data_IF_550882269653
#
_entry.id   IF_550882269653
#
_cell.length_a   1.000
_cell.length_b   1.000
_cell.length_c   1.000
_cell.angle_alpha   90.00
_cell.angle_beta   90.00
_cell.angle_gamma   90.00
#
_symmetry.space_group_name_H-M   'P 1'
#
loop_
_entity.id
_entity.type
_entity.pdbx_description
1 polymer ?
#
# COMPACT_ATOMS: atom_id res chain seq x y z
N UNK A 1 -11.56 -35.79 26.30
CA UNK A 1 -11.82 -35.01 25.33
C UNK A 1 -12.85 -34.21 25.30
N UNK A 2 -14.16 -34.92 26.35
CA UNK A 2 -14.80 -34.03 27.56
C UNK A 2 -14.56 -33.57 28.76
N UNK A 3 -13.67 -33.79 29.23
CA UNK A 3 -13.16 -33.08 30.42
C UNK A 3 -12.29 -31.95 29.88
N UNK A 4 -12.35 -31.32 31.03
CA UNK A 4 -11.80 -29.90 31.59
C UNK A 4 -10.10 -29.73 32.73
N UNK A 5 -10.13 -30.98 32.85
CA UNK A 5 -8.70 -31.58 34.14
C UNK A 5 -7.60 -31.89 32.67
N UNK A 6 -6.49 -31.87 33.13
CA UNK A 6 -5.30 -31.57 33.05
C UNK A 6 -4.67 -33.11 33.85
N UNK A 7 -4.67 -34.35 32.65
CA UNK A 7 -3.67 -35.38 33.44
C UNK A 7 -2.64 -35.60 33.35
N UNK A 8 -1.49 -35.51 34.28
CA UNK A 8 0.00 -35.92 34.71
C UNK A 8 0.42 -37.12 34.49
N UNK A 9 1.15 -37.91 33.58
CA UNK A 9 1.87 -38.70 33.39
C UNK A 9 1.75 -39.48 34.50
N UNK A 10 2.42 -38.71 35.76
CA UNK A 10 2.70 -39.26 36.85
C UNK A 10 1.00 -39.23 38.17
N UNK A 11 -0.17 -39.00 37.31
CA UNK A 11 -1.28 -39.65 37.93
C UNK A 11 -1.81 -38.10 38.51
N UNK A 12 -0.75 -36.99 38.35
CA UNK A 12 -1.50 -35.45 38.59
C UNK A 12 -2.43 -35.67 38.08
N UNK A 13 -3.98 -34.50 38.61
CA UNK A 13 -4.74 -34.55 38.34
C UNK A 13 -5.26 -32.78 38.28
N UNK A 14 -5.21 -31.85 37.46
CA UNK A 14 -5.52 -30.57 37.71
C UNK A 14 -6.72 -30.32 37.27
N UNK A 15 -7.80 -29.92 38.39
CA UNK A 15 -9.23 -29.84 37.66
C UNK A 15 -9.44 -28.90 36.99
N UNK A 16 -10.70 -28.50 36.25
CA UNK A 16 -10.99 -27.48 35.31
C UNK A 16 -10.11 -26.28 34.77
N UNK A 17 -8.90 -26.65 34.88
CA UNK A 17 -7.10 -25.62 34.46
C UNK A 17 -7.90 -25.61 32.56
N UNK A 18 -8.31 -26.45 31.85
CA UNK A 18 -9.09 -25.81 30.51
C UNK A 18 -10.11 -25.36 30.93
N UNK A 19 -10.26 -24.37 29.80
CA UNK A 19 -11.65 -23.38 29.85
C UNK A 19 -12.59 -24.22 28.98
N UNK A 20 -12.25 -24.91 27.59
CA UNK A 20 -13.45 -25.38 27.24
C UNK A 20 -12.87 -26.91 26.47
N UNK A 21 -13.73 -27.88 27.09
CA UNK A 21 -13.36 -29.02 26.39
C UNK A 21 -12.68 -29.20 25.08
N UNK A 22 -11.69 -30.36 24.72
CA UNK A 22 -11.37 -30.97 23.37
C UNK A 22 -12.83 -30.96 22.51
N UNK A 23 -13.88 -31.82 23.15
CA UNK A 23 -15.13 -32.27 22.95
C UNK A 23 -16.30 -30.57 22.06
N UNK A 24 -15.97 -29.30 22.95
CA UNK A 24 -16.49 -28.23 23.08
C UNK A 24 -16.12 -27.42 21.90
N UNK A 25 -14.66 -27.59 22.06
CA UNK A 25 -14.08 -27.18 20.67
C UNK A 25 -14.08 -27.39 18.81
N UNK A 26 -14.43 -28.90 19.23
CA UNK A 26 -14.54 -29.52 17.82
C UNK A 26 -16.51 -29.46 17.35
N UNK A 27 -16.76 -29.32 18.22
CA UNK A 27 -18.49 -28.61 18.10
C UNK A 27 -18.24 -27.57 17.38
N UNK A 28 -17.97 -26.59 18.03
CA UNK A 28 -17.59 -24.75 18.16
C UNK A 28 -16.91 -25.37 16.81
N UNK A 29 -15.98 -25.89 16.17
CA UNK A 29 -15.74 -26.15 15.10
C UNK A 29 -16.50 -26.48 14.08
N UNK A 30 -16.88 -27.65 14.34
CA UNK A 30 -17.85 -28.40 13.24
C UNK A 30 -19.31 -27.17 12.62
N UNK A 31 -19.24 -27.17 13.97
CA UNK A 31 -20.94 -25.45 13.61
C UNK A 31 -20.30 -24.43 12.36
N UNK A 32 -19.07 -24.12 12.77
CA UNK A 32 -18.72 -23.23 11.76
C UNK A 32 -18.21 -23.66 10.38
N UNK A 33 -18.25 -24.80 10.45
CA UNK A 33 -18.21 -25.62 8.77
C UNK A 33 -19.30 -24.51 7.72
N UNK A 34 -18.48 -24.12 6.82
CA UNK A 34 -19.24 -23.46 5.88
C UNK A 34 -18.30 -23.22 4.75
N UNK A 35 -19.35 -22.60 3.49
CA UNK A 35 -18.61 -22.03 2.15
C UNK A 35 -17.50 -20.88 2.70
N UNK A 36 -17.46 -20.32 3.85
CA UNK A 36 -16.57 -19.82 3.94
C UNK A 36 -15.27 -19.35 5.00
N UNK A 37 -15.60 -20.75 5.89
CA UNK A 37 -14.39 -21.56 6.60
C UNK A 37 -13.93 -22.54 5.34
N UNK A 38 -14.61 -23.17 4.76
CA UNK A 38 -14.07 -23.53 2.97
C UNK A 38 -13.20 -22.54 2.46
N UNK A 39 -13.42 -22.08 2.26
CA UNK A 39 -12.93 -20.67 1.12
C UNK A 39 -11.75 -20.38 1.85
N UNK A 40 -11.87 -19.98 3.49
CA UNK A 40 -10.60 -19.88 4.46
C UNK A 40 -9.56 -20.65 4.32
N UNK A 41 -10.16 -22.26 4.72
CA UNK A 41 -9.21 -23.05 4.64
C UNK A 41 -8.28 -23.68 3.19
N UNK A 42 -9.35 -23.89 2.01
CA UNK A 42 -8.37 -23.83 0.65
C UNK A 42 -7.33 -22.81 0.59
N UNK A 43 -7.74 -21.19 0.90
CA UNK A 43 -6.69 -19.79 0.59
C UNK A 43 -5.47 -20.31 1.52
N UNK A 44 -6.03 -21.15 2.81
CA UNK A 44 -4.46 -21.34 3.42
C UNK A 44 -3.88 -22.45 3.14
N UNK A 45 -4.48 -23.30 2.69
CA UNK A 45 -3.52 -24.31 1.73
C UNK A 45 -2.73 -23.95 1.24
N UNK A 46 -3.37 -23.64 -0.37
CA UNK A 46 -3.37 -22.62 -1.19
C UNK A 46 -1.67 -22.05 -0.71
N UNK A 47 -1.83 -20.80 -0.09
CA UNK A 47 -1.20 -19.94 0.41
C UNK A 47 0.14 -20.96 1.41
N UNK A 48 0.17 -22.16 1.99
CA UNK A 48 1.31 -23.14 2.62
C UNK A 48 1.78 -23.98 1.09
N UNK A 49 0.94 -24.14 0.12
CA UNK A 49 1.79 -24.41 -0.93
C UNK A 49 2.93 -23.72 -1.46
N UNK A 50 2.24 -22.71 -1.56
CA UNK A 50 2.78 -20.77 -2.56
C UNK A 50 4.36 -20.97 -1.76
N UNK A 51 4.32 -21.16 -0.51
CA UNK A 51 5.31 -20.83 0.08
C UNK A 51 6.72 -22.08 0.35
N UNK A 52 6.05 -23.48 -0.23
CA UNK A 52 6.93 -24.35 -0.39
C UNK A 52 7.33 -24.43 -1.75
N UNK A 53 7.27 -23.73 -2.53
CA UNK A 53 7.89 -24.03 -3.94
C UNK A 53 7.50 -22.83 -4.81
N UNK A 54 8.46 -22.31 -5.75
CA UNK A 54 7.73 -21.82 -7.19
C UNK A 54 7.23 -21.69 -8.08
N UNK A 55 6.09 -22.32 -7.85
CA UNK A 55 4.67 -23.31 -8.46
C UNK A 55 4.20 -21.61 -9.17
N UNK A 56 4.32 -21.67 -10.52
CA UNK A 56 3.61 -21.02 -11.27
C UNK A 56 2.60 -20.94 -10.94
N UNK A 57 1.64 -19.90 -10.54
CA UNK A 57 0.13 -20.15 -10.46
C UNK A 57 -0.83 -21.12 -11.34
N UNK A 58 -1.35 -21.61 -11.06
CA UNK A 58 -2.20 -22.40 -12.38
C UNK A 58 -3.21 -20.79 -12.86
N UNK A 59 -3.04 -20.97 -14.06
CA UNK A 59 -3.58 -19.72 -14.95
C UNK A 59 -5.07 -20.53 -14.98
N UNK A 60 -5.88 -20.52 -13.95
CA UNK A 60 -7.49 -20.02 -13.68
C UNK A 60 -8.13 -19.11 -15.15
N UNK A 61 -8.04 -20.02 -15.99
CA UNK A 61 -8.85 -18.99 -17.14
C UNK A 61 -9.92 -17.94 -16.55
N UNK A 62 -10.11 -16.71 -16.55
CA UNK A 62 -10.89 -15.80 -15.56
C UNK A 62 -12.13 -15.98 -16.50
N UNK A 63 -13.19 -15.95 -15.04
CA UNK A 63 -14.73 -16.25 -15.62
C UNK A 63 -14.68 -14.34 -15.64
N UNK A 64 -15.21 -14.10 -16.98
CA UNK A 64 -15.65 -12.86 -17.07
C UNK A 64 -17.13 -12.83 -16.42
N UNK A 65 -17.21 -11.36 -16.15
CA UNK A 65 -18.33 -10.70 -15.81
C UNK A 65 -18.72 -9.46 -16.07
N UNK A 66 -20.02 -9.32 -16.40
CA UNK A 66 -20.65 -8.21 -16.86
C UNK A 66 -19.82 -7.20 -15.85
N UNK A 67 -18.98 -5.79 -16.12
CA UNK A 67 -18.16 -4.83 -15.22
C UNK A 67 -19.97 -3.89 -15.00
N UNK A 68 -19.84 -3.29 -13.86
CA UNK A 68 -20.95 -2.17 -13.48
C UNK A 68 -20.17 -1.08 -13.40
N UNK A 69 -20.74 -0.03 -13.89
CA UNK A 69 -20.18 1.22 -13.26
C UNK A 69 -20.42 1.59 -11.97
N UNK A 70 -21.21 0.95 -10.95
CA UNK A 70 -21.01 1.37 -9.81
C UNK A 70 -19.63 1.51 -8.42
N UNK A 71 -18.64 1.94 -8.59
CA UNK A 71 -17.45 2.21 -8.18
C UNK A 71 -17.68 2.12 -6.15
N UNK A 72 -18.61 2.50 -6.15
CA UNK A 72 -19.17 2.72 -5.07
C UNK A 72 -19.37 1.45 -4.00
N UNK A 73 -20.60 0.32 -4.77
CA UNK A 73 -20.48 -0.79 -4.48
C UNK A 73 -19.69 -2.00 -4.43
N UNK A 74 -18.26 -1.65 -5.21
CA UNK A 74 -17.02 -1.88 -5.76
C UNK A 74 -16.11 -2.00 -4.17
N UNK A 75 -16.13 -0.87 -3.98
CA UNK A 75 -15.43 -0.02 -2.68
C UNK A 75 -16.35 -0.62 -1.61
N UNK A 76 -17.56 -0.79 -1.51
CA UNK A 76 -18.66 -1.22 0.16
C UNK A 76 -18.25 -3.00 -0.02
N UNK A 77 -18.52 -3.69 -1.80
CA UNK A 77 -18.27 -4.81 -1.04
C UNK A 77 -16.63 -5.95 -1.02
N UNK A 78 -15.53 -5.14 -1.74
CA UNK A 78 -14.36 -5.06 -0.55
C UNK A 78 -14.21 -4.70 1.07
N UNK A 79 -14.93 -3.92 1.32
CA UNK A 79 -15.08 -3.51 3.00
C UNK A 79 -15.69 -4.86 3.15
N UNK A 80 -16.72 -5.06 2.68
CA UNK A 80 -17.30 -6.64 3.29
C UNK A 80 -17.11 -8.22 3.08
N UNK A 81 -15.71 -7.89 2.61
CA UNK A 81 -14.96 -8.74 2.38
C UNK A 81 -13.97 -8.65 3.76
N UNK A 82 -13.53 -7.79 3.74
CA UNK A 82 -12.56 -7.34 4.70
C UNK A 82 -13.47 -8.00 6.54
N UNK A 83 -14.31 -7.25 6.10
CA UNK A 83 -15.33 -7.68 7.34
C UNK A 83 -15.42 -8.88 7.34
N UNK A 84 -15.76 -9.47 6.56
CA UNK A 84 -16.16 -11.03 6.87
C UNK A 84 -14.59 -11.54 6.52
N UNK A 85 -13.41 -11.02 6.94
CA UNK A 85 -11.89 -12.22 6.83
C UNK A 85 -11.37 -11.70 8.20
N UNK A 86 -11.69 -10.66 8.68
CA UNK A 86 -11.37 -10.38 9.90
C UNK A 86 -11.51 -11.13 11.10
N UNK A 87 -10.35 -11.46 12.00
CA UNK A 87 -10.54 -11.97 13.24
C UNK A 87 -10.31 -11.15 14.00
N UNK A 88 -11.55 -11.49 15.02
CA UNK A 88 -11.99 -10.25 16.10
C UNK A 88 -12.02 -10.89 17.69
N UNK A 89 -11.43 -9.90 18.15
CA UNK A 89 -11.26 -10.18 20.05
C UNK A 89 -11.28 -9.36 20.61
N UNK A 90 -11.89 -9.11 21.57
CA UNK A 90 -11.82 -8.08 22.66
C UNK A 90 -11.61 -7.14 22.57
N UNK A 91 -12.46 -6.20 21.28
CA UNK A 91 -12.32 -4.89 20.61
C UNK A 91 -10.93 -4.61 19.71
N UNK A 92 -10.63 -5.86 19.18
CA UNK A 92 -9.19 -6.04 18.44
C UNK A 92 -9.81 -6.64 17.04
N UNK A 93 -9.58 -6.29 15.89
CA UNK A 93 -9.30 -6.86 14.95
C UNK A 93 -7.65 -7.35 14.28
N UNK A 94 -7.80 -8.74 13.28
CA UNK A 94 -6.59 -8.50 12.79
C UNK A 94 -6.83 -9.59 11.67
N UNK A 95 -6.09 -9.82 10.56
CA UNK A 95 -6.25 -10.77 9.47
C UNK A 95 -4.85 -11.82 9.95
N UNK A 96 -5.30 -12.95 8.64
CA UNK A 96 -4.15 -13.74 8.48
C UNK A 96 -3.72 -12.98 6.97
N UNK A 97 -2.21 -13.04 6.77
CA UNK A 97 -1.51 -11.91 5.50
C UNK A 97 -0.81 -13.20 5.11
N UNK A 98 -0.23 -13.17 3.64
CA UNK A 98 1.18 -13.39 3.55
C UNK A 98 2.15 -12.20 3.09
N UNK A 99 3.10 -12.54 3.94
CA UNK A 99 3.97 -11.92 3.99
C UNK A 99 5.46 -12.30 3.28
N UNK A 100 5.83 -11.70 1.98
CA UNK A 100 6.87 -11.87 1.54
C UNK A 100 8.57 -11.49 1.79
N UNK A 101 9.17 -12.53 2.19
CA UNK A 101 10.49 -12.35 3.30
C UNK A 101 11.33 -12.77 2.57
N UNK A 102 11.56 -12.10 0.90
CA UNK A 102 12.33 -11.76 -0.13
C UNK A 102 12.57 -12.67 -1.34
N UNK A 103 13.41 -13.03 -1.87
CA UNK A 103 13.21 -14.48 -3.16
C UNK A 103 14.18 -15.40 -2.84
N UNK A 104 14.00 -16.38 -2.61
CA UNK A 104 14.52 -18.07 -3.25
C UNK A 104 15.50 -17.40 -4.40
N UNK A 105 17.17 -17.34 -4.27
CA UNK A 105 17.70 -17.08 -4.94
C UNK A 105 18.27 -18.12 -5.81
N UNK A 106 17.90 -19.31 -5.95
CA UNK A 106 18.03 -20.66 -6.77
C UNK A 106 16.86 -21.15 -7.71
N UNK A 107 15.52 -20.81 -7.03
CA UNK A 107 13.86 -20.96 -7.18
C UNK A 107 13.37 -19.54 -8.30
N UNK A 108 14.44 -18.50 -8.00
CA UNK A 108 13.68 -17.52 -9.13
C UNK A 108 13.01 -16.63 -8.55
N UNK A 109 12.11 -16.76 -7.51
CA UNK A 109 10.96 -16.74 -7.03
C UNK A 109 10.67 -16.15 -5.27
N UNK A 110 9.80 -15.25 -5.37
CA UNK A 110 9.50 -15.08 -3.73
C UNK A 110 9.44 -16.03 -2.85
N UNK A 111 9.89 -15.63 -1.58
CA UNK A 111 9.12 -16.93 -0.55
C UNK A 111 8.25 -15.81 0.42
N UNK A 112 7.37 -16.44 0.54
CA UNK A 112 5.94 -16.25 1.37
C UNK A 112 5.88 -16.62 2.77
N UNK A 113 5.48 -16.09 3.76
CA UNK A 113 5.44 -16.70 4.84
C UNK A 113 3.16 -16.23 5.38
N UNK A 114 3.24 -17.41 6.20
CA UNK A 114 1.41 -16.84 6.34
C UNK A 114 1.66 -16.87 7.95
N UNK A 115 1.26 -14.91 8.39
CA UNK A 115 1.63 -14.60 9.18
C UNK A 115 0.23 -13.89 10.05
N UNK A 116 0.74 -13.02 11.18
CA UNK A 116 -0.51 -12.19 11.25
C UNK A 116 0.09 -10.79 10.36
N UNK A 117 -1.11 -10.00 9.87
CA UNK A 117 -0.85 -8.41 9.09
C UNK A 117 -0.50 -8.30 10.20
N UNK A 118 0.62 -7.08 9.85
CA UNK A 118 1.56 -6.44 10.29
C UNK A 118 0.87 -5.26 10.64
N UNK A 119 1.19 -3.99 11.54
CA UNK A 119 0.76 -2.74 11.63
C UNK A 119 1.20 -1.63 10.52
N UNK A 120 1.61 -1.67 9.58
CA UNK A 120 2.14 -0.92 8.66
C UNK A 120 1.77 -0.53 7.62
N UNK A 121 1.61 1.05 7.23
CA UNK A 121 0.84 1.14 5.83
C UNK A 121 0.77 0.27 4.59
N UNK A 122 1.69 -0.28 4.36
CA UNK A 122 1.79 -0.49 3.29
C UNK A 122 1.04 -2.02 2.81
N UNK A 123 1.04 -2.87 3.63
CA UNK A 123 -0.07 -3.94 3.66
C UNK A 123 -0.05 -4.69 5.02
N UNK A 124 -0.15 -3.61 6.06
CA UNK A 124 -0.70 -3.62 7.45
C UNK A 124 -1.61 -3.29 8.48
N UNK A 125 -2.37 -3.20 9.27
CA UNK A 125 -3.54 -2.60 9.69
C UNK A 125 -3.53 -1.36 9.74
N UNK A 126 -2.93 -0.24 9.59
CA UNK A 126 -2.90 1.06 9.37
C UNK A 126 -3.75 1.28 8.10
N UNK A 127 -3.06 0.79 7.07
CA UNK A 127 -3.32 0.79 5.49
C UNK A 127 -4.26 0.06 5.49
N UNK A 128 -5.59 -1.13 6.13
CA UNK A 128 -6.46 -1.24 5.90
C UNK A 128 -7.53 -0.11 6.72
N UNK A 129 -6.85 0.72 7.99
CA UNK A 129 -7.53 1.32 8.59
C UNK A 129 -7.96 2.56 8.08
N UNK A 130 -6.48 3.18 7.11
CA UNK A 130 -7.01 4.19 6.11
C UNK A 130 -8.00 3.73 5.22
N UNK A 131 -8.15 2.78 4.62
CA UNK A 131 -9.07 2.40 3.76
C UNK A 131 -10.61 2.35 4.33
N UNK A 132 -10.62 1.93 5.28
CA UNK A 132 -11.85 1.71 6.48
C UNK A 132 -12.51 3.30 6.89
N UNK A 133 -11.57 4.02 7.20
CA UNK A 133 -11.88 5.52 7.51
C UNK A 133 -12.65 6.22 6.40
N UNK A 134 -11.79 6.44 5.22
CA UNK A 134 -12.74 6.76 4.01
C UNK A 134 -13.79 5.46 3.51
N UNK A 135 -14.04 4.32 3.80
CA UNK A 135 -15.21 3.86 3.09
C UNK A 135 -16.22 4.19 4.29
N UNK A 136 -16.22 4.78 5.55
CA UNK A 136 -16.81 4.69 6.19
C UNK A 136 -17.39 6.38 6.34
N UNK A 137 -16.35 7.62 6.01
CA UNK A 137 -16.83 8.80 5.75
C UNK A 137 -18.01 8.46 4.14
N UNK A 138 -17.57 7.99 3.37
CA UNK A 138 -18.37 7.83 2.21
C UNK A 138 -19.60 7.44 2.52
N UNK A 139 -19.91 6.63 3.68
CA UNK A 139 -21.05 5.16 3.53
C UNK A 139 -21.65 5.82 4.47
N UNK A 140 -21.36 6.16 5.86
CA UNK A 140 -21.79 6.07 7.00
C UNK A 140 -22.14 4.88 7.58
N UNK A 141 -22.10 3.81 7.05
CA UNK A 141 -22.23 2.41 7.78
C UNK A 141 -21.50 2.09 8.78
N UNK A 142 -21.85 1.89 9.77
CA UNK A 142 -22.02 1.57 11.23
C UNK A 142 -20.55 0.44 11.25
N UNK A 143 -21.09 -0.16 10.46
CA UNK A 143 -20.33 -1.75 10.58
C UNK A 143 -18.66 -1.48 10.11
N UNK A 144 -18.29 -0.26 9.46
CA UNK A 144 -16.90 0.43 8.80
C UNK A 144 -16.41 0.91 9.83
N UNK A 145 -17.36 1.77 10.97
CA UNK A 145 -16.75 2.67 11.94
C UNK A 145 -16.16 1.32 12.93
N UNK A 146 -17.15 0.30 13.09
CA UNK A 146 -16.87 -0.58 14.38
C UNK A 146 -15.31 -1.33 14.02
N UNK A 147 -15.56 -1.47 12.55
CA UNK A 147 -13.67 -2.59 12.44
C UNK A 147 -12.78 -1.38 12.56
N UNK A 148 -13.09 -0.34 12.29
CA UNK A 148 -12.46 0.42 12.11
C UNK A 148 -11.61 1.45 13.62
N UNK A 149 -12.72 1.14 14.49
CA UNK A 149 -12.23 1.17 16.04
C UNK A 149 -11.66 -0.07 16.80
N UNK A 150 -12.05 -1.04 16.20
CA UNK A 150 -10.92 -2.12 16.15
C UNK A 150 -9.89 -2.20 15.86
N UNK A 151 -9.78 -1.94 14.38
CA UNK A 151 -8.27 -1.73 14.19
C UNK A 151 -7.37 -0.50 14.93
N UNK A 152 -7.98 0.27 15.22
CA UNK A 152 -7.26 1.43 15.75
C UNK A 152 -6.80 1.03 17.37
N UNK A 153 -7.70 0.13 17.97
CA UNK A 153 -7.45 -0.62 19.08
C UNK A 153 -6.23 -1.65 19.26
N UNK A 154 -6.26 -2.09 17.89
CA UNK A 154 -4.56 -3.09 17.84
C UNK A 154 -3.92 -2.59 17.61
N UNK A 155 -3.41 -1.30 16.99
CA UNK A 155 -2.96 -0.49 16.68
C UNK A 155 -2.08 -0.05 17.94
N UNK A 156 -2.80 0.51 18.72
CA UNK A 156 -2.67 0.87 20.59
C UNK A 156 -1.92 -0.14 21.19
N UNK A 157 -2.50 -1.21 21.05
CA UNK A 157 -1.75 -2.04 21.28
C UNK A 157 -0.30 -2.90 21.08
N UNK A 158 -0.21 -2.81 19.79
CA UNK A 158 1.03 -2.92 19.14
C UNK A 158 2.66 -2.73 19.83
N UNK A 159 3.60 -2.89 19.59
CA UNK A 159 4.84 -2.02 19.91
C UNK A 159 5.05 -1.13 19.13
N UNK A 160 5.58 -0.02 19.40
CA UNK A 160 5.78 1.19 18.51
C UNK A 160 7.26 0.44 17.67
N UNK A 161 7.07 1.29 16.40
CA UNK A 161 8.21 0.37 15.50
C UNK A 161 9.02 1.87 15.41
N UNK A 162 10.79 1.37 15.46
CA UNK A 162 11.40 2.10 15.37
C UNK A 162 12.04 2.45 14.20
N UNK A 163 11.52 1.85 12.92
CA UNK A 163 11.60 2.32 11.16
C UNK A 163 11.27 3.79 11.33
N UNK A 164 11.69 4.69 10.63
CA UNK A 164 11.11 6.04 10.56
C UNK A 164 10.10 5.77 8.96
N UNK A 165 10.17 4.45 8.45
CA UNK A 165 9.55 4.10 7.40
C UNK A 165 7.86 4.89 7.50
N UNK A 166 7.30 5.37 5.92
CA UNK A 166 6.06 5.41 6.23
C UNK A 166 5.35 4.83 5.68
N UNK A 167 5.90 3.35 5.32
CA UNK A 167 4.85 2.27 4.76
C UNK A 167 5.10 1.28 5.95
N UNK A 168 6.40 1.17 6.07
CA UNK A 168 5.95 -0.23 7.65
C UNK A 168 6.58 0.48 9.34
N UNK A 169 7.15 1.64 9.33
CA UNK A 169 7.47 2.12 10.05
C UNK A 169 6.83 2.72 11.15
N UNK A 170 7.30 3.47 12.05
CA UNK A 170 6.32 4.64 12.67
C UNK A 170 5.51 6.15 11.61
N UNK A 171 6.50 6.12 11.26
CA UNK A 171 5.83 7.16 9.57
C UNK A 171 4.57 6.76 9.02
N UNK A 172 4.47 5.12 8.95
CA UNK A 172 3.14 4.62 8.69
C UNK A 172 2.38 4.93 10.00
N UNK A 173 2.28 4.31 11.00
CA UNK A 173 1.26 5.41 11.86
C UNK A 173 1.17 6.76 12.21
N UNK A 174 2.21 7.41 11.70
CA UNK A 174 1.60 8.83 11.63
C UNK A 174 0.94 9.15 10.73
N UNK A 175 1.34 8.63 9.62
CA UNK A 175 0.46 8.97 8.04
C UNK A 175 -1.14 8.58 8.36
N UNK A 176 -1.39 7.32 8.66
CA UNK A 176 -2.59 6.72 9.08
C UNK A 176 -3.41 7.37 9.67
N UNK A 177 -2.86 8.60 10.89
CA UNK A 177 -3.80 8.88 12.18
C UNK A 177 -3.30 10.49 11.83
N UNK A 178 -2.46 10.70 10.78
CA UNK A 178 -2.78 12.22 10.13
C UNK A 178 -4.18 12.46 9.24
N UNK A 179 -4.60 11.34 9.03
CA UNK A 179 -5.82 11.13 8.14
C UNK A 179 -6.99 10.73 9.22
N UNK A 180 -6.61 10.05 10.13
CA UNK A 180 -8.08 9.40 10.84
C UNK A 180 -8.12 10.39 12.44
N UNK A 181 -6.78 10.93 12.87
CA UNK A 181 -7.39 10.93 14.22
C UNK A 181 -5.94 11.82 14.01
N UNK A 182 -6.05 13.47 13.62
CA UNK A 182 -4.74 14.22 13.54
C UNK A 182 -4.16 14.75 14.50
N UNK A 183 -4.74 14.73 15.80
CA UNK A 183 -4.37 14.95 17.24
C UNK A 183 -3.24 13.91 17.75
N UNK A 184 -3.80 12.61 17.04
CA UNK A 184 -2.29 11.10 17.62
C UNK A 184 -1.30 11.50 16.34
N UNK A 185 -1.11 11.99 15.13
CA UNK A 185 -0.31 11.97 14.44
C UNK A 185 1.16 12.77 15.17
N UNK A 186 0.99 13.82 15.57
CA UNK A 186 2.31 14.21 16.33
C UNK A 186 3.34 12.97 17.15
N UNK A 187 2.20 12.42 18.07
CA UNK A 187 2.89 11.10 18.55
C UNK A 187 4.08 9.89 17.64
N UNK A 188 3.18 9.60 16.87
CA UNK A 188 3.65 8.85 15.51
C UNK A 188 5.14 9.57 15.47
N UNK A 189 4.89 10.75 15.00
CA UNK A 189 6.01 11.24 14.33
C UNK A 189 7.18 11.80 15.19
N UNK A 190 6.73 12.26 16.23
CA UNK A 190 7.79 12.45 17.48
C UNK A 190 8.92 10.86 17.76
N UNK A 191 8.58 10.16 17.57
CA UNK A 191 8.91 8.76 17.56
C UNK A 191 9.99 8.60 16.11
N UNK A 192 9.97 9.10 15.16
CA UNK A 192 10.98 9.09 13.80
C UNK A 192 12.32 9.96 14.10
N UNK A 193 13.37 8.84 14.14
CA UNK A 193 14.64 9.14 13.92
C UNK A 193 15.33 9.55 11.94
N UNK A 194 15.89 10.37 11.58
CA UNK A 194 16.23 9.95 10.63
C UNK A 194 17.64 9.56 10.59
N UNK A 195 18.47 8.94 11.56
CA UNK A 195 19.58 7.99 11.86
C UNK A 195 18.94 6.72 11.36
N UNK A 196 17.80 6.55 11.63
CA UNK A 196 16.88 4.48 11.46
C UNK A 196 16.84 4.56 9.98
N UNK A 197 16.94 5.92 9.47
CA UNK A 197 16.53 5.04 8.02
C UNK A 197 18.13 4.91 7.38
N UNK A 198 19.11 4.69 8.10
CA UNK A 198 20.29 3.79 7.23
C UNK A 198 20.78 4.73 6.05
N UNK A 199 20.47 5.40 5.76
CA UNK A 199 20.97 6.13 4.52
C UNK A 199 19.98 5.60 3.12
N UNK A 200 19.06 5.36 3.29
CA UNK A 200 18.11 5.00 2.32
C UNK A 200 17.26 6.55 2.12
N UNK A 201 17.50 6.43 1.04
CA UNK A 201 16.75 7.85 0.39
C UNK A 201 15.35 7.79 -0.59
N UNK A 202 14.92 6.43 0.04
CA UNK A 202 13.84 6.17 -1.31
C UNK A 202 12.42 6.60 -0.21
N UNK A 203 11.12 6.37 -0.87
CA UNK A 203 9.73 6.62 -0.49
C UNK A 203 9.57 5.16 0.54
N UNK A 204 9.37 4.06 0.18
CA UNK A 204 9.17 2.82 1.04
C UNK A 204 9.63 2.87 2.33
N UNK A 205 10.91 2.72 2.54
CA UNK A 205 12.08 2.55 3.73
C UNK A 205 12.59 3.94 4.25
N UNK A 206 12.47 4.87 3.47
CA UNK A 206 13.95 5.96 3.47
C UNK A 206 13.56 7.52 4.38
N UNK A 207 13.96 8.20 3.50
CA UNK A 207 14.02 9.26 4.01
C UNK A 207 13.02 10.27 3.30
N UNK A 208 12.57 9.86 2.24
CA UNK A 208 11.67 10.40 1.13
C UNK A 208 10.26 10.19 1.67
N UNK A 209 10.23 8.79 1.89
CA UNK A 209 8.65 8.40 2.70
C UNK A 209 8.12 9.04 4.21
N UNK A 210 9.96 8.85 4.61
CA UNK A 210 9.65 9.95 6.01
C UNK A 210 9.24 11.24 5.72
N UNK A 211 9.69 12.04 4.93
CA UNK A 211 9.23 13.45 4.59
C UNK A 211 7.81 13.54 4.63
N UNK A 212 7.57 12.86 3.89
CA UNK A 212 5.91 12.63 3.25
C UNK A 212 5.09 12.50 4.11
N UNK A 213 5.32 11.49 5.04
CA UNK A 213 4.57 10.77 6.57
C UNK A 213 4.78 12.36 7.58
N UNK A 214 5.86 12.67 7.64
CA UNK A 214 5.94 13.71 8.22
C UNK A 214 5.36 15.35 8.19
N UNK A 215 5.14 15.48 6.93
CA UNK A 215 4.05 16.84 6.31
C UNK A 215 2.89 16.40 6.69
N UNK A 216 2.64 15.25 6.40
CA UNK A 216 0.98 14.37 6.45
C UNK A 216 1.17 15.00 8.12
N UNK A 217 1.89 14.88 8.31
CA UNK A 217 1.46 14.19 10.49
C UNK A 217 1.41 16.03 10.68
N UNK A 218 1.68 16.76 9.85
CA UNK A 218 2.21 18.19 10.19
C UNK A 218 3.68 18.47 10.84
N UNK A 219 4.46 17.85 10.93
CA UNK A 219 5.70 17.81 11.86
C UNK A 219 6.83 18.51 11.08
N UNK A 220 7.00 19.51 11.24
CA UNK A 220 7.29 20.36 9.80
C UNK A 220 8.87 20.39 10.59
N UNK A 221 9.30 20.36 11.25
CA UNK A 221 10.30 20.61 12.32
C UNK A 221 11.40 18.84 11.67
N UNK A 222 11.10 17.98 12.36
CA UNK A 222 11.13 16.77 11.98
C UNK A 222 11.48 16.61 10.43
N UNK A 223 10.50 17.24 9.50
CA UNK A 223 10.47 17.13 7.87
C UNK A 223 11.30 17.61 7.65
N UNK A 224 12.16 18.98 7.91
CA UNK A 224 12.92 19.80 7.57
C UNK A 224 14.61 18.55 8.38
N UNK A 225 14.25 18.29 9.24
CA UNK A 225 15.55 17.05 9.72
C UNK A 225 15.76 16.19 8.31
N UNK A 226 15.26 15.80 8.31
CA UNK A 226 15.13 14.34 7.19
C UNK A 226 15.32 14.97 5.87
N UNK A 227 14.60 15.53 5.45
CA UNK A 227 15.05 16.98 4.31
C UNK A 227 16.77 17.34 4.21
N UNK A 228 17.28 17.43 4.75
CA UNK A 228 18.61 18.01 5.27
C UNK A 228 19.42 16.99 4.97
N UNK A 229 18.96 15.72 5.18
CA UNK A 229 19.66 14.44 5.38
C UNK A 229 19.64 13.89 3.57
N UNK A 230 18.70 14.17 3.35
CA UNK A 230 18.12 13.87 1.96
C UNK A 230 18.59 14.69 0.69
N UNK A 231 18.75 16.05 1.05
CA UNK A 231 19.13 16.87 -0.20
C UNK A 231 21.04 17.11 -0.09
N UNK A 232 21.72 16.61 1.22
CA UNK A 232 23.27 16.14 1.04
C UNK A 232 23.35 15.13 0.32
N UNK A 233 22.58 13.92 0.95
CA UNK A 233 22.76 12.90 0.04
C UNK A 233 22.56 12.66 -1.64
N UNK A 234 21.65 14.18 -1.70
CA UNK A 234 21.85 13.89 -3.63
C UNK A 234 22.58 14.82 -4.08
N UNK A 235 23.22 15.38 -3.36
CA UNK A 235 24.10 17.03 -3.61
C UNK A 235 25.44 15.99 -3.72
N UNK A 236 25.56 14.86 -2.70
CA UNK A 236 26.82 14.39 -2.56
C UNK A 236 27.66 13.33 -3.72
N UNK A 237 26.85 13.15 -4.63
CA UNK A 237 27.18 12.78 -6.14
C UNK A 237 27.55 11.26 -5.86
N UNK A 238 26.71 11.05 -4.97
CA UNK A 238 26.63 9.57 -4.38
C UNK A 238 25.95 8.68 -5.78
N UNK A 239 26.64 7.43 -6.04
CA UNK A 239 25.72 6.55 -6.94
C UNK A 239 24.24 6.28 -6.20
N UNK A 240 23.18 7.12 -7.19
CA UNK A 240 21.47 6.44 -6.93
C UNK A 240 21.54 4.98 -7.19
N UNK A 241 21.10 4.04 -6.10
CA UNK A 241 20.73 2.93 -7.11
C UNK A 241 19.79 3.20 -8.41
N UNK A 242 20.21 2.29 -9.60
CA UNK A 242 19.56 2.59 -11.27
C UNK A 242 18.37 2.39 -10.76
N UNK A 243 17.59 1.88 -9.88
CA UNK A 243 16.00 2.00 -9.29
C UNK A 243 15.04 3.31 -10.46
N UNK A 244 14.40 3.04 -10.71
CA UNK A 244 13.19 3.43 -11.53
C UNK A 244 11.66 3.87 -10.87
N UNK A 245 11.03 4.56 -10.95
CA UNK A 245 9.47 4.57 -10.75
C UNK A 245 9.74 5.09 -8.86
N UNK A 246 8.12 5.30 -8.44
CA UNK A 246 7.97 6.06 -7.39
C UNK A 246 8.84 5.82 -6.28
N UNK A 247 8.68 4.59 -5.86
CA UNK A 247 9.06 3.34 -4.62
C UNK A 247 10.56 3.71 -4.24
N UNK A 248 11.30 3.66 -4.97
CA UNK A 248 12.80 3.45 -5.38
C UNK A 248 13.42 4.59 -6.03
N UNK A 249 12.70 4.93 -6.92
CA UNK A 249 13.38 6.08 -8.03
C UNK A 249 13.91 7.38 -6.95
N UNK A 250 14.86 8.47 -7.93
CA UNK A 250 14.48 9.92 -8.18
C UNK A 250 13.36 10.44 -7.94
N UNK A 251 12.60 10.27 -8.52
CA UNK A 251 11.41 10.66 -8.75
C UNK A 251 10.52 10.86 -7.47
N UNK A 252 10.74 9.77 -6.32
CA UNK A 252 9.55 10.00 -4.93
C UNK A 252 10.35 10.72 -3.99
N UNK A 253 11.67 10.99 -4.30
CA UNK A 253 12.81 11.90 -3.30
C UNK A 253 12.32 13.37 -4.22
N UNK A 254 12.36 13.68 -5.69
CA UNK A 254 12.12 14.76 -5.78
C UNK A 254 10.87 15.20 -5.11
N UNK A 255 9.48 14.46 -5.42
CA UNK A 255 8.89 15.23 -4.86
C UNK A 255 8.62 15.60 -3.63
N UNK A 256 9.49 14.27 -2.67
CA UNK A 256 9.26 14.56 -0.79
C UNK A 256 10.01 16.29 -0.57
N UNK A 257 11.35 16.29 -1.47
CA UNK A 257 11.69 18.08 -1.42
C UNK A 257 10.94 18.72 -2.38
N UNK A 258 10.40 18.75 -2.93
CA UNK A 258 9.31 19.51 -3.74
C UNK A 258 8.27 20.48 -2.87
N UNK A 259 7.69 19.03 -1.92
CA UNK A 259 6.45 19.85 -0.53
C UNK A 259 7.43 19.63 0.10
N UNK A 260 8.44 20.14 0.74
CA UNK A 260 9.47 20.31 1.69
C UNK A 260 9.82 21.89 1.38
N UNK A 261 10.00 22.30 -0.01
CA UNK A 261 10.51 23.47 -0.20
C UNK A 261 8.62 24.19 -0.25
N UNK A 262 7.78 23.85 -0.83
CA UNK A 262 6.41 24.21 -0.42
C UNK A 262 6.17 24.46 0.95
N UNK A 263 6.59 23.69 1.84
CA UNK A 263 5.99 23.41 3.21
C UNK A 263 6.64 24.38 4.02
N UNK A 264 8.07 24.72 3.57
CA UNK A 264 9.06 25.71 4.65
C UNK A 264 9.57 26.98 3.84
N UNK A 265 9.28 27.03 2.81
CA UNK A 265 10.16 28.28 2.09
C UNK A 265 11.76 28.08 1.66
N UNK A 266 12.33 27.05 2.18
CA UNK A 266 13.58 26.69 2.36
C UNK A 266 14.47 26.37 0.65
N UNK A 267 14.38 26.96 -0.15
CA UNK A 267 15.29 26.73 -1.71
C UNK A 267 16.12 25.84 -1.76
N UNK A 268 16.91 25.57 -0.42
CA UNK A 268 17.74 24.33 -1.07
C UNK A 268 17.21 22.97 -0.78
N UNK A 269 15.85 22.94 -0.33
CA UNK A 269 14.93 21.23 -0.94
C UNK A 269 14.31 21.66 -2.64
N UNK A 270 14.16 22.80 -2.87
CA UNK A 270 14.02 23.38 -4.55
C UNK A 270 15.09 22.70 -5.23
N UNK A 271 16.11 23.39 -4.64
CA UNK A 271 17.67 22.95 -5.85
C UNK A 271 17.77 21.52 -5.89
N UNK A 272 17.77 20.79 -4.63
CA UNK A 272 18.28 19.27 -4.36
C UNK A 272 17.12 18.71 -5.46
N UNK A 273 15.47 19.26 -5.39
CA UNK A 273 14.42 18.27 -6.14
C UNK A 273 14.70 18.51 -7.41
N UNK A 274 15.07 19.70 -7.95
CA UNK A 274 15.40 19.91 -9.34
C UNK A 274 16.65 18.85 -9.69
N UNK A 275 17.74 19.17 -9.12
CA UNK A 275 18.83 18.18 -9.27
C UNK A 275 18.39 16.77 -9.56
N UNK A 276 17.76 15.84 -8.31
CA UNK A 276 16.87 14.77 -8.30
C UNK A 276 16.07 14.56 -10.11
N UNK A 277 16.06 15.42 -10.30
CA UNK A 277 14.47 15.27 -11.66
C UNK A 277 15.32 14.95 -12.97
N UNK A 278 16.51 16.36 -12.50
CA UNK A 278 17.58 16.62 -14.12
C UNK A 278 18.42 14.95 -13.95
N UNK A 279 18.48 14.60 -12.81
CA UNK A 279 19.38 13.17 -13.02
C UNK A 279 18.63 12.08 -13.84
N UNK A 280 17.23 11.82 -13.20
CA UNK A 280 16.23 10.98 -13.80
C UNK A 280 15.74 11.60 -15.13
N UNK A 281 16.12 12.26 -15.32
CA UNK A 281 15.75 12.88 -17.30
C UNK A 281 17.08 12.49 -18.20
N UNK A 282 17.79 11.92 -17.70
CA UNK A 282 19.43 11.82 -18.25
C UNK A 282 18.72 10.19 -18.37
N UNK A 283 18.38 9.41 -17.79
CA UNK A 283 17.96 8.14 -17.42
C UNK A 283 17.01 7.80 -18.66
N UNK A 284 15.76 8.56 -18.58
CA UNK A 284 14.33 8.85 -19.66
C UNK A 284 15.00 9.06 -20.89
N UNK A 285 15.63 10.15 -20.83
CA UNK A 285 16.36 10.57 -22.26
C UNK A 285 17.03 9.20 -23.18
N UNK A 286 17.82 8.45 -22.28
CA UNK A 286 18.36 6.86 -23.14
C UNK A 286 17.28 6.21 -22.88
N UNK A 287 16.06 6.63 -22.84
CA UNK A 287 14.81 5.17 -22.80
C UNK A 287 14.94 4.45 -21.86
N UNK A 288 15.58 4.83 -20.95
CA UNK A 288 15.65 3.83 -19.30
C UNK A 288 15.03 4.18 -18.42
N UNK A 289 13.31 3.89 -19.20
CA UNK A 289 12.02 3.85 -17.76
C UNK A 289 12.05 2.82 -16.94
N UNK A 290 13.13 1.45 -17.12
CA UNK A 290 12.81 0.51 -16.60
C UNK A 290 13.95 -0.05 -15.84
N UNK A 291 13.81 -0.26 -14.62
CA UNK A 291 15.13 -0.91 -13.96
C UNK A 291 15.81 -2.03 -14.48
N UNK A 292 17.61 -1.84 -14.52
CA UNK A 292 17.85 -2.63 -15.51
C UNK A 292 18.02 -4.56 -15.10
N UNK A 293 18.01 -4.52 -13.61
CA UNK A 293 17.36 -5.70 -13.19
C UNK A 293 16.23 -6.69 -13.91
N UNK A 294 15.39 -5.90 -14.12
CA UNK A 294 13.94 -6.54 -14.63
C UNK A 294 13.83 -6.60 -15.88
N UNK A 295 14.79 -4.94 -16.76
CA UNK A 295 14.53 -4.91 -18.22
C UNK A 295 14.91 -6.55 -18.96
N UNK A 296 16.11 -6.71 -18.29
CA UNK A 296 16.47 -8.29 -18.97
C UNK A 296 15.77 -9.34 -18.53
N UNK A 297 14.61 -9.65 -17.72
CA UNK A 297 14.10 -10.47 -17.41
C UNK A 297 12.83 -10.89 -18.61
N UNK A 298 12.37 -9.18 -18.81
CA UNK A 298 11.05 -9.18 -19.45
C UNK A 298 10.88 -8.88 -21.05
N UNK A 299 12.32 -7.85 -21.14
CA UNK A 299 11.97 -7.25 -22.53
C UNK A 299 10.81 -6.19 -22.69
N UNK A 300 10.17 -6.14 -21.76
CA UNK A 300 9.19 -4.96 -21.85
C UNK A 300 9.29 -3.83 -21.36
N UNK A 301 8.75 -2.74 -21.39
CA UNK A 301 9.09 -1.40 -20.12
C UNK A 301 8.13 -1.99 -19.01
N UNK A 302 8.70 -1.47 -17.79
CA UNK A 302 7.90 -1.57 -16.79
C UNK A 302 6.70 -0.09 -16.23
N UNK A 303 5.42 -0.95 -16.12
CA UNK A 303 4.52 0.16 -16.28
C UNK A 303 3.68 0.27 -14.73
N UNK A 304 5.00 0.67 -13.70
CA UNK A 304 3.58 0.49 -12.42
C UNK A 304 3.97 1.98 -11.74
N UNK A 305 3.46 1.54 -10.46
CA UNK A 305 4.02 2.68 -9.43
C UNK A 305 5.35 2.69 -8.65
N UNK A 306 5.47 1.49 -8.49
CA UNK A 306 7.03 1.12 -7.86
C UNK A 306 8.55 1.12 -8.80
N UNK A 307 7.65 0.61 -9.99
CA UNK A 307 8.99 0.80 -10.79
C UNK A 307 8.42 0.82 -12.13
N UNK A 308 8.73 1.93 -12.65
CA UNK A 308 8.50 2.84 -14.18
C UNK A 308 7.64 4.01 -14.27
N UNK A 309 7.14 3.66 -15.38
CA UNK A 309 6.60 5.03 -16.16
C UNK A 309 5.18 6.08 -15.42
N UNK A 310 4.36 5.08 -14.53
CA UNK A 310 3.32 5.61 -13.84
C UNK A 310 3.86 6.51 -12.93
N UNK A 311 4.79 5.67 -11.88
CA UNK A 311 4.70 6.23 -10.50
C UNK A 311 6.30 7.47 -10.73
N UNK A 312 6.65 7.47 -12.03
CA UNK A 312 7.92 8.84 -12.38
C UNK A 312 6.36 9.82 -13.15
N UNK A 313 5.73 9.44 -13.50
CA UNK A 313 4.70 10.75 -13.97
C UNK A 313 3.88 11.24 -12.87
N UNK A 314 3.16 10.26 -12.17
CA UNK A 314 2.68 10.82 -10.35
C UNK A 314 3.49 11.93 -10.02
N UNK A 315 4.59 11.26 -9.61
CA UNK A 315 5.84 12.44 -9.16
C UNK A 315 5.86 13.96 -9.80
N UNK A 316 6.05 13.56 -11.46
CA UNK A 316 5.91 15.09 -11.88
C UNK A 316 5.11 15.61 -11.43
N UNK A 317 3.45 15.12 -12.19
CA UNK A 317 2.19 15.78 -11.88
C UNK A 317 2.03 16.39 -10.78
N UNK A 318 2.47 15.57 -9.15
CA UNK A 318 1.94 16.03 -8.38
C UNK A 318 3.36 17.55 -7.69
N UNK A 319 4.67 16.76 -8.59
CA UNK A 319 5.34 18.23 -8.08
C UNK A 319 4.48 19.91 -8.70
N UNK A 320 4.44 19.74 -10.21
CA UNK A 320 4.07 20.61 -11.22
C UNK A 320 3.18 21.35 -10.46
N UNK A 321 2.07 20.84 -9.51
CA UNK A 321 0.96 21.29 -8.94
C UNK A 321 1.53 22.34 -7.96
N UNK A 322 2.57 22.30 -7.66
CA UNK A 322 3.39 22.98 -6.37
C UNK A 322 4.27 23.90 -7.67
N UNK A 323 5.09 23.73 -8.28
CA UNK A 323 6.32 24.52 -8.82
C UNK A 323 5.77 24.68 -10.04
N UNK A 324 4.32 24.76 -10.69
CA UNK A 324 3.75 25.36 -11.64
C UNK A 324 5.15 25.13 -12.85
N UNK A 325 5.95 24.28 -13.06
CA UNK A 325 6.57 24.08 -14.20
C UNK A 325 6.88 23.46 -14.96
N UNK A 326 6.22 23.83 -16.45
CA UNK A 326 5.17 22.71 -17.21
C UNK A 326 6.14 21.98 -18.11
N UNK A 327 7.29 21.74 -17.51
CA UNK A 327 8.22 20.82 -18.06
C UNK A 327 7.48 19.55 -17.43
N UNK A 328 7.30 19.58 -16.27
CA UNK A 328 6.77 18.66 -15.42
C UNK A 328 6.17 17.84 -15.90
N UNK A 329 4.92 18.84 -16.36
CA UNK A 329 3.70 18.05 -17.21
C UNK A 329 3.76 17.45 -18.03
N UNK A 330 4.92 17.85 -19.29
CA UNK A 330 4.66 17.86 -20.35
C UNK A 330 5.35 16.35 -20.16
N UNK A 331 6.77 16.39 -19.57
CA UNK A 331 7.24 14.96 -19.24
C UNK A 331 6.05 13.76 -18.64
N UNK A 332 5.70 14.35 -17.94
CA UNK A 332 4.37 13.46 -17.24
C UNK A 332 3.30 13.03 -18.16
N UNK A 333 2.97 13.43 -18.91
CA UNK A 333 2.35 13.34 -20.41
C UNK A 333 2.53 12.21 -20.90
N UNK A 334 3.73 12.79 -21.43
CA UNK A 334 4.94 11.65 -22.43
C UNK A 334 4.86 9.78 -22.18
N UNK A 335 5.29 9.88 -20.50
CA UNK A 335 4.99 8.92 -19.63
C UNK A 335 3.84 7.75 -19.66
N UNK A 336 3.07 8.82 -19.64
CA UNK A 336 1.63 7.81 -19.21
C UNK A 336 0.80 7.55 -20.74
N UNK A 337 1.59 8.07 -21.81
CA UNK A 337 1.34 7.57 -23.11
C UNK A 337 1.67 6.59 -23.14
N UNK A 338 3.48 6.06 -23.17
CA UNK A 338 2.94 4.85 -22.93
C UNK A 338 2.34 3.73 -22.21
N UNK A 339 2.10 2.36 -23.51
CA UNK A 339 1.08 1.46 -23.21
C UNK A 339 1.27 0.68 -21.77
N UNK A 340 0.08 0.36 -21.31
CA UNK A 340 0.60 -0.28 -19.73
C UNK A 340 0.04 -1.75 -20.23
N UNK A 341 0.84 -2.31 -19.91
CA UNK A 341 1.49 -3.74 -20.10
C UNK A 341 0.10 -4.42 -19.55
N UNK A 342 -0.31 -5.65 -20.41
CA UNK A 342 -1.54 -6.55 -19.43
C UNK A 342 -1.20 -6.97 -18.22
N UNK A 343 -2.42 -7.02 -17.32
CA UNK A 343 -2.14 -7.53 -16.29
C UNK A 343 -3.00 -7.83 -15.58
N UNK A 344 -3.61 -9.21 -14.65
CA UNK A 344 -4.46 -9.95 -13.56
C UNK A 344 -4.39 -9.51 -12.68
N UNK A 345 -2.73 -8.14 -11.85
CA UNK A 345 -2.90 -7.98 -10.60
C UNK A 345 -3.54 -6.87 -10.57
N UNK A 346 -4.74 -6.42 -9.49
CA UNK A 346 -5.21 -5.22 -9.54
C UNK A 346 -4.87 -4.18 -8.13
N UNK A 347 -4.58 -4.91 -8.17
CA UNK A 347 -3.24 -3.72 -6.68
C UNK A 347 -2.80 -2.28 -6.97
N UNK A 348 -2.56 -1.66 -5.65
CA UNK A 348 -2.38 -0.08 -6.27
C UNK A 348 -0.68 -0.20 -6.94
N UNK A 349 0.23 -1.47 -5.80
CA UNK A 349 1.90 -1.09 -6.22
C UNK A 349 2.00 -1.70 -7.53
N UNK A 350 1.34 -2.45 -8.16
CA UNK A 350 1.60 -2.84 -9.44
C UNK A 350 1.17 -3.36 -10.14
N UNK A 351 -0.71 -2.87 -10.03
CA UNK A 351 -1.93 -3.43 -10.16
C UNK A 351 -2.51 -2.53 -11.33
N UNK A 352 -3.51 -2.97 -12.00
CA UNK A 352 -4.57 -2.21 -12.57
C UNK A 352 -4.96 -1.07 -12.18
N UNK A 353 -5.58 -1.34 -11.25
CA UNK A 353 -5.90 0.19 -9.88
C UNK A 353 -4.94 1.21 -9.71
N UNK A 354 -3.73 0.86 -9.56
CA UNK A 354 -2.62 1.73 -9.43
C UNK A 354 -2.18 2.72 -10.28
N UNK A 355 -2.61 1.84 -11.53
CA UNK A 355 -2.27 2.81 -12.74
C UNK A 355 -3.70 3.33 -12.95
N UNK A 356 -4.69 2.83 -13.23
CA UNK A 356 -5.92 3.70 -12.79
C UNK A 356 -5.94 4.87 -12.08
N UNK A 357 -5.60 5.18 -10.78
CA UNK A 357 -5.34 5.57 -10.02
C UNK A 357 -4.20 7.17 -10.03
N UNK A 358 -3.39 6.62 -11.08
CA UNK A 358 -2.35 7.93 -11.22
C UNK A 358 -2.92 8.19 -12.51
N UNK A 359 -3.85 7.62 -13.30
CA UNK A 359 -4.44 8.45 -14.73
C UNK A 359 -5.39 9.44 -14.37
N UNK A 360 -6.25 8.82 -13.25
CA UNK A 360 -7.39 10.03 -12.29
C UNK A 360 -6.43 11.14 -12.12
N UNK A 361 -5.67 10.75 -11.19
CA UNK A 361 -4.53 12.55 -10.61
C UNK A 361 -4.39 12.95 -11.82
N UNK A 362 -4.21 12.27 -13.43
CA UNK A 362 -3.67 13.24 -14.45
C UNK A 362 -4.67 13.73 -14.60
N UNK A 363 -6.01 13.07 -14.82
CA UNK A 363 -7.23 14.00 -15.63
C UNK A 363 -7.41 14.94 -14.85
N UNK A 364 -7.20 14.76 -13.23
CA UNK A 364 -7.75 16.02 -12.48
C UNK A 364 -6.50 16.79 -12.48
N UNK A 365 -5.39 16.90 -13.32
CA UNK A 365 -4.73 18.33 -12.82
C UNK A 365 -4.16 18.68 -14.14
N UNK A 366 -5.03 18.12 -15.18
CA UNK A 366 -5.05 18.80 -16.91
C UNK A 366 -6.32 19.61 -17.35
N UNK A 367 -6.21 20.61 -17.60
CA UNK A 367 -7.79 21.46 -18.38
C UNK A 367 -8.63 20.32 -18.82
N UNK A 368 -7.75 19.68 -20.18
CA UNK A 368 -8.78 18.80 -21.06
C UNK A 368 -8.42 17.46 -20.14
N UNK A 369 -8.36 17.07 -19.26
CA UNK A 369 -8.41 15.77 -18.56
C UNK A 369 -9.57 14.62 -18.38
N UNK A 370 -10.66 14.91 -19.62
CA UNK A 370 -11.70 14.09 -19.74
C UNK A 370 -11.10 12.73 -20.38
N UNK A 371 -9.93 12.69 -21.38
CA UNK A 371 -9.55 11.78 -22.17
C UNK A 371 -8.88 10.96 -20.87
N UNK A 372 -8.27 11.69 -19.76
CA UNK A 372 -7.40 10.54 -19.02
C UNK A 372 -8.21 10.28 -17.96
N UNK A 373 -9.46 10.33 -17.47
CA UNK A 373 -10.80 10.11 -16.91
C UNK A 373 -11.36 8.54 -17.35
N UNK A 374 -11.38 9.32 -18.55
CA UNK A 374 -12.26 8.19 -19.26
C UNK A 374 -11.46 6.76 -19.33
N UNK A 375 -9.90 6.78 -19.84
CA UNK A 375 -9.07 5.66 -19.19
C UNK A 375 -8.76 5.14 -18.26
N UNK A 376 -8.69 5.82 -16.95
CA UNK A 376 -8.85 5.61 -15.80
C UNK A 376 -9.91 4.89 -15.01
N UNK A 377 -11.06 5.06 -15.40
CA UNK A 377 -12.71 4.00 -15.29
C UNK A 377 -12.55 2.73 -16.45
N UNK A 378 -11.96 3.11 -17.34
CA UNK A 378 -11.46 1.73 -18.17
C UNK A 378 -10.45 0.76 -17.81
N UNK A 379 -9.47 0.98 -17.21
CA UNK A 379 -8.50 0.74 -16.86
C UNK A 379 -9.13 -0.03 -15.11
N UNK A 380 -10.13 0.65 -14.48
CA UNK A 380 -10.63 0.16 -13.69
C UNK A 380 -11.52 -0.53 -13.79
N UNK A 381 -12.65 -0.74 -14.91
CA UNK A 381 -13.76 -1.45 -15.00
C UNK A 381 -13.14 -3.10 -15.75
N UNK A 382 -11.55 -3.17 -16.26
CA UNK A 382 -10.77 -3.84 -16.77
C UNK A 382 -10.63 -4.99 -15.00
N UNK A 383 -10.00 -4.34 -13.65
CA UNK A 383 -10.01 -5.32 -13.02
C UNK A 383 -11.09 -5.74 -12.27
N UNK A 384 -12.69 -5.45 -13.16
CA UNK A 384 -13.88 -5.92 -11.92
C UNK A 384 -14.54 -7.08 -13.27
N UNK A 385 -14.06 -6.80 -14.44
CA UNK A 385 -14.19 -8.46 -15.78
C UNK A 385 -13.52 -9.30 -14.66
N UNK A 386 -13.14 -9.39 -14.09
CA UNK A 386 -12.68 -10.98 -13.44
C UNK A 386 -13.08 -11.04 -12.20
N UNK A 387 -14.03 -12.55 -12.37
CA UNK A 387 -14.78 -13.13 -11.08
C UNK A 387 -13.52 -12.89 -9.74
N UNK A 388 -13.81 -11.86 -8.70
CA UNK A 388 -12.93 -11.96 -7.74
C UNK A 388 -11.60 -11.45 -7.31
N UNK A 389 -11.30 -10.77 -6.56
CA UNK A 389 -10.25 -9.96 -6.19
C UNK A 389 -8.92 -10.22 -6.39
N UNK A 390 -8.15 -9.84 -7.29
CA UNK A 390 -6.85 -10.60 -7.41
C UNK A 390 -5.93 -9.69 -6.86
N UNK A 391 -5.32 -10.16 -5.95
CA UNK A 391 -3.62 -9.46 -4.87
C UNK A 391 -2.50 -9.20 -5.63
N UNK A 392 -1.55 -9.13 -5.58
CA UNK A 392 -0.18 -9.38 -5.98
C UNK A 392 0.10 -10.41 -5.44
N UNK A 393 -0.54 -11.13 -4.83
CA UNK A 393 -0.07 -12.88 -4.27
C UNK A 393 -0.43 -14.04 -5.20
N UNK A 394 0.27 -14.96 -4.81
CA UNK A 394 -0.25 -16.05 -5.72
C UNK A 394 -1.33 -16.68 -5.53
N UNK A 395 -1.77 -17.60 -6.46
CA UNK A 395 -2.73 -18.09 -6.31
C UNK A 395 -4.27 -17.86 -5.70
N UNK A 396 -4.28 -16.23 -5.92
CA UNK A 396 -5.35 -15.73 -5.60
C UNK A 396 -5.44 -15.38 -4.22
N UNK A 397 -4.71 -15.66 -3.29
CA UNK A 397 -4.82 -15.06 -1.92
C UNK A 397 -5.24 -13.75 -1.77
N UNK A 398 -6.14 -13.51 -1.56
CA UNK A 398 -6.94 -12.39 -1.01
C UNK A 398 -6.19 -11.48 0.06
N UNK A 399 -4.89 -11.05 -0.01
CA UNK A 399 -4.41 -10.53 0.82
C UNK A 399 -4.88 -9.08 1.57
N UNK A 400 -5.28 -8.89 2.75
CA UNK A 400 -6.03 -7.62 3.30
C UNK A 400 -5.40 -6.41 2.89
N UNK A 401 -3.90 -6.24 2.88
CA UNK A 401 -3.11 -4.94 2.60
C UNK A 401 -3.75 -3.60 1.53
N UNK A 402 -3.07 -2.82 1.90
CA UNK A 402 -3.15 -1.66 1.19
C UNK A 402 -2.97 -2.00 -0.07
N UNK A 403 -1.41 -1.47 -0.30
CA UNK A 403 -0.48 -2.03 -1.61
C UNK A 403 -0.69 -2.62 -2.56
N UNK A 404 -0.98 -4.25 -1.96
CA UNK A 404 -0.70 -5.22 -2.68
C UNK A 404 -2.28 -5.89 -2.35
N UNK A 405 -3.11 -5.83 -1.83
CA UNK A 405 -4.14 -6.31 -1.61
C UNK A 405 -5.32 -5.66 -1.23
N UNK A 406 -6.44 -6.22 -0.42
CA UNK A 406 -7.94 -5.56 -0.95
C UNK A 406 -7.84 -4.16 -0.59
N UNK A 407 -7.55 -3.97 0.74
CA UNK A 407 -7.82 -2.43 1.42
C UNK A 407 -7.39 -1.15 0.10
N UNK A 408 -6.14 -1.72 -0.82
CA UNK A 408 -5.98 -0.64 -1.60
C UNK A 408 -6.87 -0.56 -2.89
N UNK A 409 -7.48 -2.58 -3.37
CA UNK A 409 -8.03 -2.16 -4.40
C UNK A 409 -9.64 -1.87 -4.34
N UNK A 410 -9.90 -1.65 -2.92
CA UNK A 410 -11.01 -0.95 -2.47
C UNK A 410 -10.93 0.60 -2.55
N UNK A 411 -9.71 0.96 -2.07
CA UNK A 411 -9.59 2.51 -2.20
C UNK A 411 -9.69 3.19 -3.41
N UNK A 412 -9.08 2.58 -4.30
CA UNK A 412 -9.06 2.83 -5.86
C UNK A 412 -10.45 3.27 -6.32
N UNK A 413 -10.97 1.91 -5.95
CA UNK A 413 -12.63 1.83 -6.45
C UNK A 413 -13.63 3.34 -5.42
N UNK A 414 -12.99 3.29 -4.14
CA UNK A 414 -13.41 4.73 -3.79
C UNK A 414 -12.80 5.66 -4.13
N UNK A 415 -11.90 5.33 -4.95
CA UNK A 415 -11.27 7.13 -5.30
C UNK A 415 -12.40 7.56 -6.82
N UNK A 416 -12.69 6.29 -7.58
CA UNK A 416 -13.26 6.28 -8.92
C UNK A 416 -14.62 7.05 -9.16
N UNK A 417 -15.24 6.86 -7.17
CA UNK A 417 -16.30 7.06 -6.78
C UNK A 417 -16.56 8.50 -6.58
N UNK A 418 -15.16 9.26 -5.44
CA UNK A 418 -14.65 10.54 -5.51
C UNK A 418 -13.25 10.65 -5.37
N UNK A 419 -13.27 11.15 -6.65
CA UNK A 419 -12.26 11.74 -7.44
C UNK A 419 -11.40 12.63 -6.53
N UNK A 420 -12.00 13.08 -5.85
CA UNK A 420 -11.38 14.26 -4.91
C UNK A 420 -10.40 13.66 -3.55
N UNK A 421 -10.62 12.37 -3.35
CA UNK A 421 -10.17 11.94 -2.11
C UNK A 421 -8.73 12.33 -2.06
N UNK A 422 -7.54 12.04 -1.22
CA UNK A 422 -6.31 11.67 -1.11
C UNK A 422 -5.18 11.31 -1.89
N UNK A 423 -4.99 11.26 -2.44
CA UNK A 423 -3.83 9.84 -3.54
C UNK A 423 -2.97 9.33 -2.58
N UNK A 424 -3.05 8.35 -1.74
CA UNK A 424 -2.38 7.49 -1.52
C UNK A 424 -0.74 7.02 -1.99
N UNK A 425 -0.94 6.75 -3.24
CA UNK A 425 0.24 6.71 -3.76
C UNK A 425 1.31 7.98 -4.13
N UNK A 426 0.86 8.91 -3.67
CA UNK A 426 1.76 10.33 -3.48
C UNK A 426 1.70 10.66 -2.02
N UNK A 427 1.65 9.72 -1.03
CA UNK A 427 1.32 10.46 0.25
C UNK A 427 0.92 11.65 0.51
N UNK A 428 -0.61 11.85 -0.50
CA UNK A 428 -1.16 12.95 -0.29
C UNK A 428 -1.13 13.42 1.45
N UNK A 429 -1.26 14.61 1.63
CA UNK A 429 -1.74 14.89 3.29
C UNK A 429 -3.38 14.43 3.27
N UNK A 430 -3.83 15.00 4.63
CA UNK A 430 -4.86 14.98 4.51
C UNK A 430 -5.79 16.46 4.43
N UNK A 431 -7.17 16.35 3.74
CA UNK A 431 -7.47 18.02 3.08
C UNK A 431 -7.89 18.97 4.30
N UNK A 432 -7.36 20.10 4.32
CA UNK A 432 -8.14 21.09 5.12
C UNK A 432 -9.61 20.85 5.35
N UNK A 433 -10.18 20.69 6.70
CA UNK A 433 -11.35 20.15 6.71
C UNK A 433 -11.99 21.73 6.72
N UNK A 434 -13.32 22.04 5.53
CA UNK A 434 -13.73 22.86 4.83
C UNK A 434 -14.27 23.80 6.10
#
# INVERSE_FOLDING_TARGET
>A
PVSRDYHGGDGLVIPGIIRESGWDILEGKLAKLGARDLALQVNLIRASLSSLAGISPVQLSPLKSEARENFLDLARAVGDQLLASAYRYQGTATWISLQSKGRHVLANSNVYAIEQTSTGLYDGLSGIGFFLHYLNEATGEKKYAELLGEVVESLARAPLPNSPSAFSGAGSLAYFFAHHAPEKARHFANAMNHGHAGNNPDITAGWSGSILALLAAGALDKANEFGIALAEFIESEKPWPVQRGFSHGLAGAALALTRLEAATGEKRFGRAARLAFAKEDILIQNSQFTDPAYFQQSGTHQTTWCHGTPGLALARLKAYSLSKDPSLLSSAEEMLRIPFGESQNHSLCHGLLGNADILLETGNTFADGEEWIARARKEAMNAEVVKGWRTAFPLHFENPGLMTGLAGIGYAYLRMAQPDLPCVLALDPPRPMA
#
